data_IF_642789229998
#
_entry.id   IF_642789229998
#
_cell.length_a   1.000
_cell.length_b   1.000
_cell.length_c   1.000
_cell.angle_alpha   90.00
_cell.angle_beta   90.00
_cell.angle_gamma   90.00
#
_symmetry.space_group_name_H-M   'P 1'
#
loop_
_entity.id
_entity.type
_entity.pdbx_description
1 polymer ?
#
# COMPACT_ATOMS: atom_id res chain seq x y z
N UNK A 1 -29.84 12.68 -33.10
CA UNK A 1 -29.06 12.23 -35.19
C UNK A 1 -27.82 12.91 -34.27
N UNK A 2 -27.29 12.76 -33.17
CA UNK A 2 -25.78 12.90 -33.17
C UNK A 2 -24.88 12.51 -33.52
N UNK A 3 -24.01 12.66 -34.29
CA UNK A 3 -22.60 11.78 -34.29
C UNK A 3 -22.13 11.49 -33.34
N UNK A 4 -21.85 9.71 -33.09
CA UNK A 4 -21.52 9.45 -32.64
C UNK A 4 -19.77 9.38 -32.84
N UNK A 5 -18.81 10.85 -32.56
CA UNK A 5 -17.19 10.77 -32.74
C UNK A 5 -16.51 10.10 -31.97
N UNK A 6 -16.35 8.84 -32.45
CA UNK A 6 -14.82 8.08 -31.98
C UNK A 6 -14.06 9.03 -30.86
N UNK A 7 -13.85 8.62 -29.44
CA UNK A 7 -12.86 9.66 -28.85
C UNK A 7 -11.84 8.94 -28.66
N UNK A 8 -11.02 9.54 -29.79
CA UNK A 8 -9.42 9.02 -29.29
C UNK A 8 -8.79 8.89 -28.37
N UNK A 9 -7.94 7.76 -27.92
CA UNK A 9 -7.29 8.47 -26.68
C UNK A 9 -6.58 6.35 -26.50
N UNK A 10 -5.88 6.84 -25.63
CA UNK A 10 -4.44 5.59 -24.57
C UNK A 10 -5.24 4.74 -23.44
N UNK A 11 -5.61 4.01 -23.58
CA UNK A 11 -5.79 2.92 -22.22
C UNK A 11 -4.37 3.05 -21.90
N UNK A 12 -4.45 2.71 -20.35
CA UNK A 12 -2.96 2.39 -19.99
C UNK A 12 -3.98 1.64 -18.36
N UNK A 13 -3.86 0.37 -18.13
CA UNK A 13 -3.75 -0.37 -17.30
C UNK A 13 -2.46 -0.88 -16.91
N UNK A 14 -2.73 -0.70 -15.28
CA UNK A 14 -1.00 -1.07 -14.38
C UNK A 14 -1.55 -2.12 -13.14
N UNK A 15 -0.65 -2.69 -12.78
CA UNK A 15 -0.68 -3.47 -11.92
C UNK A 15 0.32 -2.94 -10.85
N UNK A 16 0.09 -2.77 -9.66
CA UNK A 16 1.38 -2.92 -8.58
C UNK A 16 1.04 -4.58 -7.88
N UNK A 17 2.65 -5.13 -7.79
CA UNK A 17 2.74 -6.12 -7.05
C UNK A 17 3.60 -6.66 -5.93
N UNK A 18 4.01 -7.04 -4.96
CA UNK A 18 5.04 -7.14 -3.95
C UNK A 18 6.00 -8.80 -3.82
N UNK A 19 7.13 -8.82 -4.27
CA UNK A 19 8.00 -9.38 -4.29
C UNK A 19 9.30 -9.10 -3.45
N UNK A 20 9.66 -11.07 -3.05
CA UNK A 20 11.01 -10.82 -2.30
C UNK A 20 12.34 -11.00 -2.99
N UNK A 21 12.37 -10.66 -4.55
CA UNK A 21 13.20 -10.85 -5.44
C UNK A 21 14.01 -9.24 -5.42
N UNK A 22 14.99 -9.39 -4.75
CA UNK A 22 15.91 -8.57 -4.98
C UNK A 22 16.67 -7.99 -6.54
N UNK A 23 16.15 -7.35 -7.12
CA UNK A 23 16.47 -6.96 -8.54
C UNK A 23 17.59 -6.52 -8.57
N UNK A 24 18.81 -7.05 -9.10
CA UNK A 24 20.10 -6.26 -9.34
C UNK A 24 19.88 -4.87 -10.39
N UNK A 25 20.12 -4.19 -9.53
CA UNK A 25 20.03 -2.68 -10.21
C UNK A 25 20.79 -2.47 -11.51
N UNK A 26 21.89 -3.21 -11.86
CA UNK A 26 22.67 -3.73 -12.83
C UNK A 26 21.98 -4.22 -14.25
N UNK A 27 20.54 -4.32 -14.02
CA UNK A 27 19.87 -4.37 -15.61
C UNK A 27 18.83 -3.63 -16.28
N UNK A 28 18.67 -2.43 -15.59
CA UNK A 28 18.18 -1.10 -15.75
C UNK A 28 18.46 -0.69 -16.97
N UNK A 29 16.86 -0.43 -17.81
CA UNK A 29 17.20 0.12 -19.20
C UNK A 29 17.01 1.48 -19.00
N UNK A 30 18.13 2.06 -19.44
CA UNK A 30 17.96 3.81 -19.43
C UNK A 30 17.14 4.39 -20.47
N UNK A 31 15.99 4.47 -20.33
CA UNK A 31 15.03 5.56 -21.23
C UNK A 31 15.29 6.47 -20.96
N UNK A 32 15.76 7.05 -21.91
CA UNK A 32 15.83 8.63 -22.68
C UNK A 32 13.93 9.05 -21.80
N UNK A 33 13.50 9.26 -20.85
CA UNK A 33 12.45 10.39 -20.61
C UNK A 33 12.54 11.55 -21.77
N UNK A 34 11.42 11.74 -22.93
CA UNK A 34 11.22 12.65 -23.53
C UNK A 34 10.86 13.99 -22.61
N UNK A 35 11.47 14.97 -23.51
CA UNK A 35 11.92 16.44 -22.68
C UNK A 35 11.08 16.94 -21.97
N UNK A 36 9.37 16.50 -22.26
CA UNK A 36 8.97 17.92 -21.81
C UNK A 36 7.90 17.20 -20.13
N UNK A 37 8.10 15.95 -19.64
CA UNK A 37 6.89 15.80 -18.60
C UNK A 37 8.27 16.20 -17.16
N UNK A 38 7.89 16.71 -15.97
CA UNK A 38 8.34 16.70 -15.07
C UNK A 38 8.31 14.94 -14.81
N UNK A 39 9.73 14.95 -14.86
CA UNK A 39 10.10 13.04 -14.11
C UNK A 39 10.02 13.57 -12.36
N UNK A 40 9.60 12.34 -11.55
CA UNK A 40 9.66 12.90 -10.37
C UNK A 40 10.78 11.77 -10.05
N UNK A 41 11.89 11.89 -10.33
CA UNK A 41 13.25 11.73 -9.91
C UNK A 41 13.68 11.41 -8.37
N UNK A 42 12.88 11.84 -7.69
CA UNK A 42 13.05 12.30 -6.24
C UNK A 42 11.79 11.63 -5.59
N UNK A 43 11.11 10.81 -5.95
CA UNK A 43 9.84 10.92 -5.34
C UNK A 43 10.53 9.60 -4.85
N UNK A 44 10.13 8.82 -3.30
CA UNK A 44 10.52 7.90 -2.89
C UNK A 44 9.25 7.03 -2.89
N UNK A 45 9.37 5.86 -3.22
CA UNK A 45 10.63 4.99 -3.81
C UNK A 45 10.57 5.54 -5.78
N UNK A 46 11.88 5.73 -5.78
CA UNK A 46 12.30 5.32 -7.45
C UNK A 46 12.11 4.52 -8.23
N UNK A 47 11.07 4.64 -9.18
CA UNK A 47 10.80 3.71 -9.96
C UNK A 47 11.93 3.53 -11.14
N UNK A 48 12.20 2.07 -11.51
CA UNK A 48 13.08 1.78 -12.36
C UNK A 48 12.77 1.34 -13.43
N UNK A 49 12.96 1.70 -14.59
CA UNK A 49 12.72 0.61 -15.53
C UNK A 49 13.56 -1.07 -16.22
N UNK A 50 12.82 -1.56 -15.97
CA UNK A 50 13.63 -3.51 -15.93
C UNK A 50 13.12 -3.95 -17.36
N UNK A 51 12.24 -3.96 -17.78
CA UNK A 51 11.85 -4.34 -19.04
C UNK A 51 10.50 -3.53 -20.06
N UNK A 52 11.00 -3.39 -21.33
CA UNK A 52 10.06 -3.12 -22.24
C UNK A 52 9.79 -3.91 -23.11
N UNK A 53 8.59 -4.26 -23.32
CA UNK A 53 8.07 -5.29 -24.40
C UNK A 53 7.25 -5.19 -24.99
N UNK A 54 6.71 -5.42 -26.27
CA UNK A 54 5.53 -5.30 -27.10
C UNK A 54 4.84 -6.53 -27.43
N UNK A 55 3.93 -6.86 -27.33
CA UNK A 55 3.15 -7.77 -27.53
C UNK A 55 1.81 -7.88 -28.25
N UNK A 56 1.21 -8.61 -29.32
CA UNK A 56 0.03 -8.26 -30.09
C UNK A 56 -1.09 -9.30 -29.18
N UNK A 57 -2.21 -8.23 -28.27
CA UNK A 57 -2.91 -8.78 -27.87
C UNK A 57 -4.49 -8.76 -28.92
N UNK A 58 -5.30 -9.62 -29.11
CA UNK A 58 -6.52 -9.87 -30.04
C UNK A 58 -6.21 -8.17 -30.95
N UNK A 59 -5.13 -8.76 -31.55
CA UNK A 59 -4.74 -8.06 -33.08
C UNK A 59 -4.85 -6.83 -33.00
N UNK A 60 -4.48 -6.17 -31.87
CA UNK A 60 -3.77 -4.79 -31.44
C UNK A 60 -2.28 -5.01 -30.80
N UNK A 61 -1.38 -3.97 -30.57
CA UNK A 61 -0.19 -3.84 -30.43
C UNK A 61 -0.22 -3.40 -29.49
N UNK A 62 0.28 -3.74 -28.20
CA UNK A 62 0.29 -3.32 -26.22
C UNK A 62 1.79 -3.18 -26.09
N UNK A 63 1.86 -1.90 -25.99
CA UNK A 63 3.21 -1.83 -24.64
C UNK A 63 3.24 -2.45 -23.19
N UNK A 64 4.11 -3.11 -23.25
CA UNK A 64 4.34 -3.34 -21.36
C UNK A 64 5.90 -2.77 -20.86
N UNK A 65 5.60 -2.11 -20.15
CA UNK A 65 6.77 -1.50 -19.12
C UNK A 65 6.43 -2.20 -17.85
N UNK A 66 7.69 -2.71 -17.50
CA UNK A 66 7.76 -3.33 -15.93
C UNK A 66 8.74 -2.48 -15.40
N UNK A 67 8.28 -2.13 -13.85
CA UNK A 67 9.63 -1.39 -13.64
C UNK A 67 9.53 -2.03 -11.97
N UNK A 68 10.83 -1.99 -11.52
CA UNK A 68 11.06 -1.84 -10.20
C UNK A 68 11.08 -0.90 -9.21
N UNK A 69 10.41 -0.81 -7.84
CA UNK A 69 10.36 0.00 -6.90
C UNK A 69 11.07 -0.25 -5.44
N UNK A 70 11.92 -0.10 -5.41
CA UNK A 70 13.09 -0.90 -4.29
C UNK A 70 12.15 -0.46 -3.09
N UNK A 71 11.86 -1.40 -1.77
CA UNK A 71 12.51 -2.95 -2.00
C UNK A 71 11.54 -3.50 -2.11
N UNK A 72 11.24 -3.99 -2.88
CA UNK A 72 10.46 -5.60 -3.62
C UNK A 72 9.02 -5.60 -3.79
N UNK A 73 8.84 -4.53 -4.80
CA UNK A 73 7.99 -3.65 -5.85
C UNK A 73 7.86 -4.17 -7.23
N UNK A 74 7.07 -4.56 -7.88
CA UNK A 74 6.80 -4.25 -9.29
C UNK A 74 5.83 -4.14 -9.71
N UNK A 75 5.85 -2.73 -10.57
CA UNK A 75 4.73 -2.73 -11.77
C UNK A 75 4.97 -2.92 -12.59
N UNK A 76 3.42 -3.48 -12.96
CA UNK A 76 3.55 -3.95 -14.78
C UNK A 76 2.77 -3.03 -15.65
N UNK A 77 3.26 -1.87 -16.44
CA UNK A 77 1.93 -1.07 -17.00
C UNK A 77 1.62 -1.45 -18.24
N UNK A 78 0.44 -1.59 -18.71
CA UNK A 78 0.52 -1.69 -20.25
C UNK A 78 -0.26 -0.61 -20.54
N UNK A 79 0.16 -0.11 -22.17
CA UNK A 79 -0.82 0.67 -22.71
C UNK A 79 -1.24 -0.15 -24.42
N UNK A 80 -2.04 1.08 -24.62
CA UNK A 80 -2.84 0.34 -26.10
C UNK A 80 -3.65 1.76 -26.32
N UNK A 81 -3.22 2.22 -27.83
CA UNK A 81 -4.25 3.19 -28.63
C UNK A 81 -5.32 2.58 -29.17
N UNK A 82 -6.57 3.72 -28.49
CA UNK A 82 -7.83 3.07 -29.05
C UNK A 82 -8.34 4.36 -30.01
N UNK A 83 -9.17 3.93 -30.81
CA UNK A 83 -9.90 4.56 -31.94
C UNK A 83 -11.35 5.51 -30.94
N UNK A 84 -11.52 4.42 -30.18
CA UNK A 84 -12.34 5.07 -29.53
C UNK A 84 -12.61 4.45 -28.10
N UNK A 85 -11.92 5.33 -26.91
CA UNK A 85 -12.04 5.60 -25.96
C UNK A 85 -13.13 5.26 -24.27
N UNK A 86 -14.36 5.33 -25.13
CA UNK A 86 -15.85 5.21 -24.67
C UNK A 86 -16.36 4.42 -24.77
N UNK A 87 -16.22 3.86 -25.70
CA UNK A 87 -16.84 2.25 -26.19
C UNK A 87 -16.55 1.05 -25.45
N UNK A 88 -17.68 0.54 -25.32
CA UNK A 88 -18.36 -0.51 -24.77
C UNK A 88 -16.94 -1.69 -25.20
N UNK A 89 -16.29 -1.94 -25.92
CA UNK A 89 -15.44 -2.86 -25.85
C UNK A 89 -14.10 -2.13 -25.26
N UNK A 90 -13.79 -1.52 -24.58
CA UNK A 90 -12.90 -0.85 -23.77
C UNK A 90 -12.68 -2.07 -22.18
N UNK A 91 -14.25 -2.12 -21.98
CA UNK A 91 -14.20 -3.17 -20.94
C UNK A 91 -13.35 -4.60 -20.70
N UNK A 92 -13.90 -5.05 -22.35
CA UNK A 92 -12.98 -6.17 -23.00
C UNK A 92 -11.51 -6.65 -22.75
N UNK A 93 -11.11 -4.89 -22.98
CA UNK A 93 -9.66 -5.07 -23.74
C UNK A 93 -8.88 -4.66 -22.44
N UNK A 94 -9.14 -3.56 -21.17
CA UNK A 94 -8.84 -3.23 -20.07
C UNK A 94 -8.96 -4.73 -19.19
N UNK A 95 -9.64 -5.77 -19.55
CA UNK A 95 -10.00 -6.88 -19.13
C UNK A 95 -9.08 -8.14 -18.93
N UNK A 96 -8.62 -7.80 -20.69
CA UNK A 96 -7.14 -8.85 -21.21
C UNK A 96 -5.77 -8.58 -20.52
N UNK A 97 -5.80 -6.75 -20.66
CA UNK A 97 -4.70 -6.20 -19.74
C UNK A 97 -4.17 -6.43 -18.97
N UNK A 98 -5.61 -6.42 -18.22
CA UNK A 98 -4.88 -7.08 -16.43
C UNK A 98 -4.70 -8.30 -16.10
N UNK A 99 -5.45 -9.33 -16.73
CA UNK A 99 -4.88 -10.72 -17.11
C UNK A 99 -3.52 -10.90 -17.68
N UNK A 100 -2.64 -10.12 -18.97
CA UNK A 100 -1.98 -10.05 -18.98
C UNK A 100 -0.76 -9.46 -18.21
N UNK A 101 -0.85 -8.58 -17.67
CA UNK A 101 0.14 -7.77 -16.64
C UNK A 101 -0.14 -8.73 -15.40
N UNK A 102 -1.04 -9.50 -14.73
CA UNK A 102 -0.87 -9.94 -13.58
C UNK A 102 -0.05 -11.21 -13.74
N UNK A 103 -0.10 -12.15 -15.21
CA UNK A 103 0.87 -13.11 -15.97
C UNK A 103 1.87 -12.58 -15.85
N UNK A 104 2.62 -11.17 -16.24
CA UNK A 104 4.14 -10.51 -16.02
C UNK A 104 4.63 -10.52 -14.23
N UNK A 105 3.30 -10.29 -13.57
CA UNK A 105 3.44 -9.95 -12.34
C UNK A 105 4.16 -11.34 -11.70
N UNK A 106 3.63 -12.55 -11.86
CA UNK A 106 3.82 -14.48 -11.71
C UNK A 106 5.50 -14.34 -12.24
N UNK A 107 5.79 -13.62 -13.34
CA UNK A 107 7.27 -14.47 -13.96
C UNK A 107 8.21 -13.54 -12.93
N UNK A 108 7.82 -12.47 -11.97
CA UNK A 108 8.86 -11.90 -10.89
C UNK A 108 8.17 -12.05 -9.62
N UNK A 109 7.84 -13.91 -9.42
CA UNK A 109 7.10 -13.82 -8.33
C UNK A 109 6.85 -13.15 -7.28
N UNK A 110 6.07 -12.42 -7.79
CA UNK A 110 4.74 -11.26 -7.16
C UNK A 110 3.84 -12.45 -6.17
N UNK A 111 3.64 -12.26 -5.09
CA UNK A 111 2.55 -12.55 -4.03
C UNK A 111 1.03 -12.20 -4.87
N UNK A 112 0.55 -13.39 -5.16
CA UNK A 112 -0.73 -13.37 -5.83
C UNK A 112 -1.89 -12.97 -4.95
N UNK A 113 -2.04 -13.00 -3.72
CA UNK A 113 -2.78 -12.34 -2.81
C UNK A 113 -2.90 -10.32 -2.52
N UNK A 114 -1.72 -10.12 -2.61
CA UNK A 114 -1.15 -8.54 -2.84
C UNK A 114 -0.98 -8.06 -4.00
N UNK A 115 -2.02 -7.73 -4.90
CA UNK A 115 -1.60 -6.48 -6.11
C UNK A 115 -2.73 -5.59 -6.02
N UNK A 116 -2.57 -4.16 -6.68
CA UNK A 116 -3.62 -3.58 -6.78
C UNK A 116 -3.41 -3.37 -8.53
N UNK A 117 -4.53 -3.22 -8.75
CA UNK A 117 -4.80 -3.10 -10.08
C UNK A 117 -5.73 -1.28 -10.61
N UNK A 118 -4.96 -0.55 -11.60
CA UNK A 118 -6.03 0.61 -11.84
C UNK A 118 -5.47 0.85 -13.17
N UNK A 119 -6.77 1.88 -13.91
CA UNK A 119 -6.79 1.56 -14.89
C UNK A 119 -6.76 3.55 -15.74
N UNK A 120 -5.87 4.25 -16.25
CA UNK A 120 -5.96 5.69 -17.20
C UNK A 120 -6.40 5.34 -18.73
N UNK A 121 -7.62 6.19 -18.63
CA UNK A 121 -8.19 6.52 -19.66
C UNK A 121 -7.44 7.92 -20.39
N UNK A 122 -6.34 8.29 -20.90
CA UNK A 122 -5.44 8.95 -21.45
C UNK A 122 -6.36 9.63 -22.98
N UNK A 123 -6.78 10.37 -22.58
CA UNK A 123 -7.60 11.65 -23.96
C UNK A 123 -6.65 12.49 -24.28
N UNK A 124 -6.36 12.90 -25.82
CA UNK A 124 -5.63 13.83 -26.01
C UNK A 124 -6.36 14.27 -27.55
N UNK A 125 -5.74 15.26 -28.19
CA UNK A 125 -6.25 15.72 -29.67
C UNK A 125 -7.77 16.12 -29.49
N UNK A 126 -7.84 16.43 -28.49
CA UNK A 126 -9.70 17.33 -28.65
C UNK A 126 -9.34 18.67 -28.91
N UNK A 127 -10.77 19.16 -29.20
CA UNK A 127 -10.57 20.71 -29.36
C UNK A 127 -11.61 21.57 -28.04
N UNK A 128 -11.66 22.45 -27.51
CA UNK A 128 -12.36 22.87 -27.11
C UNK A 128 -11.88 22.61 -25.39
N UNK A 129 -13.12 22.78 -24.90
CA UNK A 129 -13.33 23.01 -23.10
C UNK A 129 -13.63 21.34 -22.81
N UNK A 130 -12.80 20.16 -22.34
CA UNK A 130 -12.86 19.16 -21.99
C UNK A 130 -13.84 18.42 -21.21
N UNK A 131 -15.19 19.27 -20.32
CA UNK A 131 -16.40 19.27 -19.87
C UNK A 131 -17.29 19.34 -21.12
N UNK A 132 -17.19 19.57 -22.43
CA UNK A 132 -18.55 18.97 -23.40
C UNK A 132 -18.27 17.78 -24.19
N UNK A 133 -17.21 17.18 -23.32
CA UNK A 133 -17.37 15.77 -23.94
C UNK A 133 -18.00 14.81 -22.80
N UNK A 134 -17.23 15.50 -21.48
CA UNK A 134 -17.69 14.20 -20.31
C UNK A 134 -19.04 14.79 -20.46
N UNK A 135 -20.26 16.29 -20.39
CA UNK A 135 -21.65 16.04 -20.55
C UNK A 135 -21.90 15.41 -21.78
N UNK A 136 -21.22 14.95 -22.71
CA UNK A 136 -21.94 14.32 -23.62
C UNK A 136 -22.03 12.75 -23.73
N UNK A 137 -20.72 12.58 -22.45
CA UNK A 137 -20.72 11.01 -22.81
C UNK A 137 -20.53 11.18 -20.96
N UNK A 138 -21.47 11.32 -20.16
CA UNK A 138 -21.43 11.36 -18.55
C UNK A 138 -21.48 9.46 -18.22
N UNK A 139 -22.72 8.54 -18.96
CA UNK A 139 -22.72 7.42 -18.49
C UNK A 139 -21.72 6.66 -19.03
N UNK A 140 -20.95 6.81 -20.09
CA UNK A 140 -19.99 5.79 -20.73
C UNK A 140 -18.58 5.93 -19.34
N UNK A 141 -18.04 7.42 -19.21
CA UNK A 141 -16.93 7.38 -18.67
C UNK A 141 -17.49 7.30 -17.13
N UNK A 142 -18.29 7.10 -16.49
CA UNK A 142 -18.99 6.84 -14.87
C UNK A 142 -19.05 5.39 -15.14
N UNK A 143 -19.65 4.44 -16.05
CA UNK A 143 -19.62 3.13 -16.47
C UNK A 143 -17.87 2.34 -16.55
N UNK A 144 -17.14 3.11 -16.95
CA UNK A 144 -15.73 2.98 -17.25
C UNK A 144 -15.30 2.80 -15.87
N UNK A 145 -15.15 3.66 -15.59
CA UNK A 145 -14.14 4.48 -13.82
C UNK A 145 -14.91 3.66 -13.16
N UNK A 146 -16.19 2.55 -13.11
CA UNK A 146 -16.40 2.15 -12.12
C UNK A 146 -16.85 0.52 -12.73
N UNK A 147 -15.78 0.49 -13.83
CA UNK A 147 -16.02 -1.12 -14.04
C UNK A 147 -17.29 -1.76 -14.27
N UNK A 148 -18.60 -0.38 -14.57
CA UNK A 148 -19.59 -1.31 -14.46
C UNK A 148 -20.78 -1.31 -15.89
N UNK A 149 -21.17 -2.24 -16.16
CA UNK A 149 -21.69 -1.92 -17.85
C UNK A 149 -23.12 -1.96 -17.42
N UNK A 150 -23.86 -1.84 -16.41
CA UNK A 150 -24.95 -1.50 -16.25
C UNK A 150 -25.56 -0.24 -15.94
N UNK A 151 -26.62 0.62 -16.66
CA UNK A 151 -26.75 1.99 -16.46
C UNK A 151 -26.51 1.98 -15.29
N UNK A 152 -25.73 3.38 -14.75
CA UNK A 152 -25.72 3.78 -13.06
C UNK A 152 -27.20 4.99 -12.78
N UNK A 153 -27.38 4.97 -11.86
CA UNK A 153 -28.34 6.03 -11.48
C UNK A 153 -27.59 7.56 -11.90
N UNK A 154 -28.64 8.38 -11.81
CA UNK A 154 -28.06 9.97 -12.38
C UNK A 154 -27.03 10.58 -10.80
N UNK A 155 -27.58 10.13 -9.90
CA UNK A 155 -26.63 11.13 -8.55
C UNK A 155 -25.64 9.85 -8.53
N UNK A 156 -25.45 8.74 -8.61
CA UNK A 156 -24.63 8.17 -9.03
C UNK A 156 -23.15 8.64 -9.80
N UNK A 157 -23.15 8.93 -11.26
CA UNK A 157 -23.11 9.06 -12.03
C UNK A 157 -22.19 10.70 -11.68
N UNK A 158 -22.94 11.66 -11.11
CA UNK A 158 -23.18 12.89 -10.78
C UNK A 158 -21.96 13.10 -9.62
N UNK A 159 -22.08 12.17 -8.64
CA UNK A 159 -20.95 11.57 -7.84
C UNK A 159 -19.65 11.22 -8.18
N UNK A 160 -19.30 10.39 -8.88
CA UNK A 160 -18.13 9.88 -9.76
C UNK A 160 -17.58 11.17 -10.07
N UNK A 161 -18.13 11.74 -11.29
CA UNK A 161 -17.75 12.98 -11.90
C UNK A 161 -17.36 14.40 -11.13
N UNK A 162 -17.94 14.01 -10.06
CA UNK A 162 -17.60 15.24 -9.12
C UNK A 162 -15.87 15.14 -8.52
N UNK A 163 -15.24 14.17 -8.45
CA UNK A 163 -14.14 13.46 -7.73
C UNK A 163 -13.16 14.11 -9.30
N UNK A 164 -12.93 15.44 -9.42
CA UNK A 164 -12.10 15.87 -10.48
C UNK A 164 -11.35 17.19 -10.13
N UNK A 165 -10.20 17.39 -10.53
CA UNK A 165 -9.45 18.28 -10.79
C UNK A 165 -9.56 18.95 -12.34
N UNK A 166 -9.51 20.51 -12.59
CA UNK A 166 -9.34 21.06 -13.86
C UNK A 166 -7.78 22.38 -13.10
N UNK A 167 -6.58 22.41 -14.26
CA UNK A 167 -5.29 23.18 -13.88
C UNK A 167 -5.75 24.19 -14.94
N UNK A 168 -6.07 23.62 -16.25
CA UNK A 168 -5.81 24.94 -17.24
C UNK A 168 -7.87 24.80 -17.83
N UNK A 169 -7.90 25.22 -19.03
CA UNK A 169 -9.33 25.97 -18.98
C UNK A 169 -9.55 24.17 -20.09
N UNK A 170 -8.38 24.09 -20.34
CA UNK A 170 -8.61 22.75 -21.46
C UNK A 170 -7.91 21.39 -21.56
N UNK A 171 -7.38 21.23 -19.71
CA UNK A 171 -7.33 20.12 -18.87
C UNK A 171 -8.53 19.34 -17.54
N UNK A 172 -8.89 18.28 -17.51
CA UNK A 172 -9.31 17.78 -16.46
C UNK A 172 -8.72 16.62 -16.31
N UNK A 173 -8.95 16.06 -15.31
CA UNK A 173 -9.02 14.84 -14.96
C UNK A 173 -9.58 14.66 -13.55
N UNK A 174 -10.05 13.21 -13.95
CA UNK A 174 -11.16 12.45 -13.18
C UNK A 174 -10.73 11.39 -12.14
N UNK A 175 -10.64 11.46 -11.19
CA UNK A 175 -10.24 9.99 -10.56
C UNK A 175 -11.26 9.26 -9.58
N UNK A 176 -11.25 7.58 -9.81
CA UNK A 176 -12.17 7.07 -9.20
C UNK A 176 -11.12 5.42 -8.72
N UNK A 177 -11.91 5.04 -7.75
CA UNK A 177 -10.82 3.75 -7.20
C UNK A 177 -9.71 3.19 -7.75
N UNK A 178 -10.98 2.30 -9.32
CA UNK A 178 -10.03 1.21 -9.71
C UNK A 178 -9.47 1.84 -11.39
N UNK A 179 -9.71 3.10 -11.54
CA UNK A 179 -9.18 3.98 -12.81
C UNK A 179 -9.51 6.08 -12.64
N UNK A 180 -8.89 5.99 -13.76
CA UNK A 180 -8.86 7.49 -13.98
C UNK A 180 -9.43 7.59 -15.08
N UNK A 181 -9.92 9.37 -15.19
CA UNK A 181 -9.74 9.92 -17.17
C UNK A 181 -8.73 10.66 -16.98
N UNK A 182 -8.04 10.67 -17.77
CA UNK A 182 -6.98 12.25 -17.93
C UNK A 182 -7.29 12.85 -19.31
N UNK A 183 -8.01 13.65 -19.46
CA UNK A 183 -7.94 15.18 -20.76
C UNK A 183 -6.68 15.86 -20.58
N UNK A 184 -6.00 15.72 -21.29
CA UNK A 184 -4.88 16.57 -21.85
C UNK A 184 -4.29 16.65 -23.36
N UNK A 185 -4.45 17.94 -23.43
CA UNK A 185 -4.83 17.88 -25.77
C UNK A 185 -3.48 17.61 -25.96
N UNK A 186 -2.05 18.32 -25.34
CA UNK A 186 -0.94 17.79 -25.52
C UNK A 186 -0.61 16.61 -25.48
N UNK A 187 -1.28 15.41 -24.72
CA UNK A 187 -1.10 13.91 -24.68
C UNK A 187 -0.02 13.91 -23.68
N UNK A 188 0.47 14.72 -22.68
CA UNK A 188 1.10 14.18 -21.92
C UNK A 188 0.67 14.08 -20.23
N UNK A 189 0.70 12.24 -20.78
CA UNK A 189 0.54 11.71 -19.18
C UNK A 189 1.33 11.17 -18.52
N UNK A 190 2.85 10.53 -18.72
CA UNK A 190 3.50 10.37 -18.30
C UNK A 190 3.69 10.58 -16.57
N UNK A 191 3.34 11.83 -16.46
CA UNK A 191 3.83 12.64 -14.84
C UNK A 191 2.21 12.16 -13.81
N UNK A 192 1.50 12.24 -14.76
CA UNK A 192 -0.65 11.72 -14.05
C UNK A 192 -0.45 10.00 -13.97
N UNK A 193 0.19 9.20 -14.87
CA UNK A 193 0.49 7.50 -14.13
C UNK A 193 1.52 7.08 -13.23
N UNK A 194 2.38 8.25 -13.41
CA UNK A 194 3.35 8.37 -11.99
C UNK A 194 2.99 8.17 -11.01
N UNK A 195 2.21 9.16 -10.89
CA UNK A 195 1.66 9.73 -9.68
C UNK A 195 0.42 8.54 -9.07
N UNK A 196 -0.34 8.34 -10.02
CA UNK A 196 -1.34 6.80 -9.61
C UNK A 196 -0.41 5.85 -9.44
N UNK A 197 0.33 5.34 -9.99
CA UNK A 197 0.88 4.45 -9.51
C UNK A 197 1.85 4.20 -8.08
N UNK A 198 2.42 5.55 -7.81
CA UNK A 198 2.78 6.00 -6.15
C UNK A 198 1.49 5.69 -5.52
N UNK A 199 0.54 5.95 -5.82
CA UNK A 199 -0.89 6.48 -5.05
C UNK A 199 -0.83 4.38 -4.41
N UNK A 200 -1.17 3.86 -5.89
CA UNK A 200 -1.60 2.43 -5.55
C UNK A 200 -0.40 1.72 -4.85
N UNK A 201 0.98 1.89 -5.33
CA UNK A 201 2.00 1.44 -4.27
C UNK A 201 1.71 2.08 -2.82
N UNK A 202 1.19 2.74 -2.23
CA UNK A 202 1.00 3.12 -0.89
C UNK A 202 -0.15 2.31 -0.23
N UNK A 203 -0.97 2.44 -1.41
CA UNK A 203 -2.65 1.51 -0.99
C UNK A 203 -1.86 -0.26 -0.71
N UNK A 204 -1.07 -0.77 -0.94
CA UNK A 204 -0.66 -1.76 -1.49
C UNK A 204 -0.13 -2.46 -0.05
N UNK A 205 1.45 -1.13 0.08
CA UNK A 205 1.83 -1.45 1.21
C UNK A 205 0.97 -1.53 2.63
N UNK A 206 0.16 -0.48 2.75
CA UNK A 206 -0.87 -0.46 3.58
C UNK A 206 -1.23 -1.90 3.78
N UNK A 207 -1.79 -2.49 2.93
CA UNK A 207 -2.89 -3.36 2.84
C UNK A 207 -1.86 -4.74 3.65
N UNK A 208 -0.56 -4.93 3.07
CA UNK A 208 0.50 -5.97 3.28
C UNK A 208 0.59 -5.79 4.77
N UNK A 209 0.88 -4.31 5.15
CA UNK A 209 0.94 -3.98 6.59
C UNK A 209 -0.21 -4.60 7.14
N UNK A 210 -1.13 -4.14 6.93
CA UNK A 210 -2.92 -4.70 8.07
C UNK A 210 -2.93 -6.20 7.59
N UNK A 211 -2.47 -6.86 7.07
CA UNK A 211 -2.55 -7.95 6.71
C UNK A 211 -1.41 -8.59 7.68
N UNK A 212 0.06 -8.16 8.01
CA UNK A 212 1.04 -9.08 8.70
C UNK A 212 0.84 -8.56 10.11
N UNK A 213 -0.15 -7.27 10.49
CA UNK A 213 -0.41 -6.84 12.17
C UNK A 213 -1.42 -7.75 12.38
N UNK A 214 -2.66 -7.86 11.44
CA UNK A 214 -3.66 -8.26 12.11
C UNK A 214 -3.13 -10.48 12.19
N UNK A 215 -2.32 -11.18 11.86
CA UNK A 215 -1.50 -12.01 11.80
C UNK A 215 -0.64 -12.17 12.86
N UNK A 216 -0.06 -11.02 13.97
CA UNK A 216 0.60 -10.51 15.10
C UNK A 216 -0.26 -9.87 16.07
N UNK A 217 -1.71 -9.98 15.79
CA UNK A 217 -2.96 -9.71 16.75
C UNK A 217 -3.12 -10.62 17.41
N UNK A 218 -3.51 -12.14 16.69
CA UNK A 218 -3.95 -13.27 16.48
C UNK A 218 -2.93 -13.40 17.41
N UNK A 219 -1.87 -13.88 17.07
CA UNK A 219 -0.56 -14.49 17.80
C UNK A 219 -0.76 -13.93 19.30
N UNK A 220 -0.62 -12.84 18.99
CA UNK A 220 -0.61 -11.80 20.72
C UNK A 220 -1.51 -12.19 21.73
N UNK A 221 -2.84 -12.46 21.18
CA UNK A 221 -4.08 -12.84 21.55
C UNK A 221 -3.82 -14.27 22.47
N UNK A 222 -3.58 -15.12 21.50
CA UNK A 222 -3.49 -16.91 22.07
C UNK A 222 -2.41 -16.58 22.62
N UNK A 223 -1.15 -15.78 23.23
CA UNK A 223 -0.26 -15.81 24.50
C UNK A 223 -0.82 -15.32 25.23
N UNK A 224 -1.30 -14.25 25.24
CA UNK A 224 -2.15 -13.76 26.50
C UNK A 224 -3.37 -14.61 26.95
N UNK A 225 -4.34 -15.47 26.39
CA UNK A 225 -5.05 -16.57 26.49
C UNK A 225 -3.89 -18.14 27.60
N UNK A 226 -3.11 -18.19 26.53
CA UNK A 226 -2.02 -19.19 27.48
C UNK A 226 -1.05 -18.77 28.65
N UNK A 227 -0.90 -17.47 28.90
CA UNK A 227 -0.16 -17.37 29.78
C UNK A 227 -1.23 -16.69 31.28
N UNK A 228 -2.65 -16.94 30.43
CA UNK A 228 -3.50 -16.74 31.74
C UNK A 228 -3.85 -17.90 32.57
N UNK A 229 -3.55 -18.73 31.61
CA UNK A 229 -3.31 -20.63 31.98
C UNK A 229 -2.73 -21.04 33.11
N UNK A 230 -1.39 -20.59 32.27
CA UNK A 230 -0.01 -21.81 32.88
C UNK A 230 0.67 -20.33 33.28
N UNK A 231 1.93 -20.78 34.47
CA UNK A 231 2.85 -20.12 34.59
C UNK A 231 4.12 -20.10 34.20
N UNK A 232 4.40 -19.17 32.80
CA UNK A 232 5.27 -19.72 31.95
C UNK A 232 6.83 -18.99 32.31
N UNK A 233 7.71 -19.99 31.80
CA UNK A 233 8.93 -19.82 32.50
C UNK A 233 9.64 -18.40 32.30
N UNK A 234 10.65 -18.04 32.89
CA UNK A 234 11.49 -16.85 32.67
C UNK A 234 11.79 -16.73 30.90
N UNK A 235 12.34 -17.59 30.61
CA UNK A 235 12.75 -17.33 28.90
C UNK A 235 11.79 -16.54 27.92
N UNK A 236 10.60 -16.03 27.96
CA UNK A 236 9.29 -15.61 27.86
C UNK A 236 9.96 -14.32 27.70
N UNK A 237 10.02 -13.38 28.62
CA UNK A 237 10.55 -11.99 28.74
C UNK A 237 11.31 -11.50 27.74
N UNK A 238 12.38 -12.32 26.94
CA UNK A 238 13.14 -11.68 26.15
C UNK A 238 12.49 -11.87 25.02
N UNK A 239 11.40 -12.44 24.35
CA UNK A 239 11.01 -12.20 23.22
C UNK A 239 9.63 -11.33 23.14
N UNK A 240 9.25 -11.15 24.53
CA UNK A 240 8.12 -9.84 24.23
C UNK A 240 8.71 -8.59 24.56
N UNK A 241 9.74 -8.31 24.83
CA UNK A 241 10.72 -7.40 24.69
C UNK A 241 11.34 -7.30 23.17
N UNK A 242 11.21 -8.04 22.79
CA UNK A 242 11.45 -8.18 21.31
C UNK A 242 10.56 -7.53 20.63
N UNK A 243 9.24 -8.28 20.24
CA UNK A 243 7.95 -7.84 19.95
C UNK A 243 7.88 -6.96 19.62
N UNK A 244 7.94 -6.12 21.26
CA UNK A 244 7.40 -4.92 21.98
C UNK A 244 8.51 -3.44 20.96
N UNK A 245 9.86 -4.04 20.78
CA UNK A 245 10.80 -3.10 20.08
C UNK A 245 10.41 -3.21 18.45
N UNK A 246 9.82 -4.15 17.89
CA UNK A 246 9.77 -4.88 16.66
C UNK A 246 8.06 -3.71 16.35
N UNK A 247 7.07 -3.54 17.05
CA UNK A 247 5.50 -3.16 16.81
C UNK A 247 6.38 -1.39 16.82
N UNK A 248 7.38 -1.20 17.74
CA UNK A 248 7.83 0.42 17.80
C UNK A 248 8.73 0.55 16.40
N UNK A 249 9.41 -0.14 16.24
CA UNK A 249 10.33 -0.23 14.78
C UNK A 249 9.21 -0.04 13.64
N UNK A 250 8.03 -0.70 13.17
CA UNK A 250 7.05 -0.87 12.20
C UNK A 250 6.26 0.37 12.18
N UNK A 251 6.32 0.63 13.78
CA UNK A 251 5.27 2.18 13.77
C UNK A 251 6.41 3.20 12.80
N UNK A 252 7.09 3.11 13.26
CA UNK A 252 8.54 4.30 13.01
C UNK A 252 8.72 4.11 11.52
N UNK A 253 9.11 3.20 11.16
CA UNK A 253 9.34 2.84 9.99
C UNK A 253 7.91 3.23 9.31
N UNK A 254 7.23 3.17 8.96
CA UNK A 254 6.10 3.02 8.28
C UNK A 254 5.57 4.70 8.44
N UNK A 255 5.82 5.59 9.61
CA UNK A 255 5.55 6.71 9.39
C UNK A 255 6.46 7.62 8.83
N UNK A 256 7.42 7.40 9.12
CA UNK A 256 8.98 8.04 8.02
C UNK A 256 8.59 7.41 6.72
N UNK A 257 8.29 6.46 6.46
CA UNK A 257 8.07 6.61 4.47
C UNK A 257 7.06 6.97 4.32
N UNK A 258 5.88 6.73 4.81
CA UNK A 258 4.65 7.53 4.17
C UNK A 258 4.73 9.15 4.46
N UNK A 259 5.26 9.60 5.18
CA UNK A 259 5.86 10.76 5.22
C UNK A 259 7.02 11.92 4.41
N UNK A 260 7.81 11.07 3.99
CA UNK A 260 8.57 11.16 3.37
C UNK A 260 8.13 11.18 1.77
N UNK A 261 7.00 10.11 1.59
CA UNK A 261 6.39 10.34 0.07
C UNK A 261 5.96 11.40 0.17
N UNK A 262 4.40 11.89 0.98
CA UNK A 262 3.95 13.25 0.89
C UNK A 262 5.02 14.42 0.99
N UNK A 263 5.61 14.33 1.87
CA UNK A 263 6.96 15.82 1.74
C UNK A 263 7.46 15.60 0.38
N UNK A 264 7.61 14.84 -0.48
CA UNK A 264 8.54 14.62 -1.39
C UNK A 264 7.51 15.08 -2.77
N UNK A 265 6.21 14.60 -2.82
CA UNK A 265 5.71 15.11 -3.91
C UNK A 265 4.84 16.63 -3.48
N UNK A 266 4.82 16.52 -2.34
CA UNK A 266 4.62 18.41 -2.02
C UNK A 266 6.00 19.38 -2.39
N UNK A 267 6.68 18.54 -2.43
CA UNK A 267 8.27 19.20 -2.51
C UNK A 267 8.87 19.63 -3.93
N UNK A 268 8.46 18.76 -4.97
CA UNK A 268 8.41 18.86 -6.41
C UNK A 268 7.98 19.93 -7.14
N UNK A 269 6.47 20.10 -6.44
CA UNK A 269 6.89 22.11 -6.65
C UNK A 269 5.86 22.18 -7.60
N UNK A 270 4.91 21.38 -8.68
CA UNK A 270 3.63 22.14 -8.93
C UNK A 270 2.66 21.77 -7.96
N UNK A 271 1.75 22.79 -8.31
CA UNK A 271 0.37 22.39 -7.84
C UNK A 271 -0.73 21.69 -8.07
N UNK A 272 -0.27 21.40 -9.33
CA UNK A 272 -1.13 20.09 -10.14
C UNK A 272 -1.23 18.98 -9.27
N UNK A 273 0.37 18.41 -9.32
CA UNK A 273 0.48 17.05 -9.03
C UNK A 273 0.54 16.45 -7.75
N UNK A 274 0.81 17.57 -6.48
CA UNK A 274 0.59 17.81 -5.22
C UNK A 274 -1.15 17.76 -5.33
N UNK A 275 -1.95 18.43 -5.86
CA UNK A 275 -3.59 18.17 -5.76
C UNK A 275 -4.03 16.74 -5.85
N UNK A 276 -3.60 16.84 -7.53
CA UNK A 276 -3.98 15.30 -8.06
C UNK A 276 -3.67 14.23 -7.27
N UNK A 277 -2.37 13.95 -6.24
CA UNK A 277 -1.96 13.34 -5.65
C UNK A 277 -2.97 13.28 -4.14
N UNK A 278 -3.44 14.18 -3.49
CA UNK A 278 -4.11 14.45 -2.93
C UNK A 278 -5.83 13.64 -2.66
N UNK A 279 -6.50 14.29 -4.53
CA UNK A 279 -7.61 13.82 -4.78
C UNK A 279 -7.61 12.05 -4.38
N UNK A 280 -6.30 11.37 -5.45
CA UNK A 280 -5.83 10.21 -5.22
C UNK A 280 -6.07 9.63 -4.00
N UNK A 281 -4.98 9.81 -3.27
CA UNK A 281 -5.13 9.31 -1.72
C UNK A 281 -5.87 9.40 -1.08
N UNK A 282 -6.90 10.51 -1.19
CA UNK A 282 -8.01 10.85 -0.34
C UNK A 282 -9.51 9.45 -1.33
N UNK A 283 -9.42 9.90 -2.61
CA UNK A 283 -9.65 8.63 -3.51
C UNK A 283 -9.91 7.22 -2.85
N UNK A 284 -8.89 6.46 -2.66
CA UNK A 284 -8.13 5.28 -2.40
C UNK A 284 -8.19 5.19 -0.60
N UNK A 285 -8.70 6.55 0.35
CA UNK A 285 -8.81 6.16 1.42
C UNK A 285 -7.47 5.82 2.50
N UNK A 286 -6.75 6.39 1.79
CA UNK A 286 -5.20 6.03 2.78
C UNK A 286 -5.02 6.67 3.61
N UNK A 287 -5.61 7.34 4.41
CA UNK A 287 -5.98 7.71 5.36
C UNK A 287 -6.75 6.71 6.43
N UNK A 288 -7.80 6.20 5.97
CA UNK A 288 -8.79 5.43 6.53
C UNK A 288 -8.37 4.03 7.28
N UNK A 289 -7.02 3.46 5.92
CA UNK A 289 -5.89 2.13 6.40
C UNK A 289 -5.18 2.61 7.34
N UNK A 290 -4.76 3.98 7.61
CA UNK A 290 -3.60 4.80 7.75
C UNK A 290 -4.59 4.62 9.51
N UNK A 291 -5.48 4.89 9.89
CA UNK A 291 -5.96 4.70 11.22
C UNK A 291 -6.08 3.50 11.66
N UNK A 292 -6.66 2.34 10.89
CA UNK A 292 -7.18 1.46 11.21
C UNK A 292 -5.52 0.47 11.78
N UNK A 293 -4.38 0.94 10.94
CA UNK A 293 -3.53 0.38 11.15
C UNK A 293 -2.79 0.58 12.35
N UNK A 294 -2.84 2.13 12.90
CA UNK A 294 -1.96 2.69 13.89
C UNK A 294 -3.50 1.68 15.58
N UNK A 295 -4.24 1.69 14.79
CA UNK A 295 -5.27 1.04 16.00
C UNK A 295 -4.59 -0.22 16.66
N UNK A 296 -4.80 -1.32 15.60
CA UNK A 296 -3.58 -2.07 15.10
C UNK A 296 -2.78 -2.25 16.14
N UNK A 297 -1.77 -1.26 15.83
CA UNK A 297 -0.57 -1.35 16.54
C UNK A 297 -1.01 -1.15 17.98
N UNK A 298 -1.54 -0.15 18.44
CA UNK A 298 -2.14 0.03 19.69
C UNK A 298 -2.19 -1.17 20.34
N UNK A 299 -3.28 -1.84 19.88
CA UNK A 299 -3.98 -2.93 20.40
C UNK A 299 -2.67 -4.18 21.05
N UNK A 300 -1.99 -4.27 19.43
CA UNK A 300 -0.74 -4.67 20.16
C UNK A 300 0.27 -4.36 21.10
N UNK A 301 0.65 -3.24 21.42
CA UNK A 301 1.09 -2.60 22.35
C UNK A 301 0.53 -2.65 23.76
N UNK A 302 -0.56 -2.27 23.74
CA UNK A 302 -1.23 -2.89 25.07
C UNK A 302 -0.98 -4.57 25.10
N UNK A 303 -1.65 -4.92 24.20
CA UNK A 303 -1.28 -6.69 24.69
C UNK A 303 -0.24 -7.35 25.24
N UNK A 304 1.00 -6.33 24.51
CA UNK A 304 2.16 -6.99 24.89
C UNK A 304 2.97 -6.50 26.54
N UNK A 305 1.92 -5.16 26.66
CA UNK A 305 2.44 -4.70 28.26
C UNK A 305 1.64 -5.15 29.15
N UNK A 306 0.14 -5.19 28.67
CA UNK A 306 -0.26 -6.49 29.82
C UNK A 306 0.33 -7.93 29.95
N UNK A 307 0.98 -8.86 28.77
CA UNK A 307 1.65 -9.94 29.43
C UNK A 307 2.74 -9.04 29.93
N UNK A 308 3.78 -8.12 29.78
CA UNK A 308 5.15 -8.07 30.19
C UNK A 308 4.40 -7.88 31.85
N UNK A 309 3.69 -6.59 32.21
CA UNK A 309 3.04 -6.69 33.79
C UNK A 309 2.82 -8.03 34.61
N UNK A 310 2.03 -8.83 33.97
CA UNK A 310 2.03 -9.98 34.73
C UNK A 310 3.17 -10.51 34.88
N UNK A 311 4.50 -11.03 34.03
CA UNK A 311 5.66 -11.77 34.03
C UNK A 311 6.05 -10.37 35.37
N UNK A 312 6.48 -9.69 35.47
CA UNK A 312 6.76 -8.25 35.97
C UNK A 312 6.79 -8.52 37.89
N UNK A 313 5.25 -9.00 37.80
CA UNK A 313 4.89 -9.52 38.97
C UNK A 313 4.96 -10.98 39.03
N UNK A 314 5.17 -11.66 38.44
CA UNK A 314 5.62 -12.40 39.08
C UNK A 314 6.89 -13.02 39.27
N UNK A 315 7.76 -12.69 38.69
CA UNK A 315 8.80 -12.68 39.10
C UNK A 315 9.29 -11.62 40.40
N UNK A 316 8.82 -10.29 40.62
CA UNK A 316 8.87 -9.56 42.07
C UNK A 316 8.56 -10.80 43.54
N UNK A 317 7.51 -11.59 42.86
CA UNK A 317 6.79 -12.69 43.86
C UNK A 317 7.59 -13.68 44.05
N UNK A 318 8.32 -14.17 43.22
CA UNK A 318 9.09 -15.34 43.34
C UNK A 318 10.47 -14.87 43.91
N UNK A 319 10.99 -14.13 43.78
CA UNK A 319 12.60 -13.36 43.63
C UNK A 319 11.84 -12.94 45.41
N UNK A 320 11.02 -12.73 45.92
CA UNK A 320 10.75 -12.23 47.76
C UNK A 320 10.74 -13.63 47.75
N UNK A 321 10.11 -14.67 47.10
CA UNK A 321 9.17 -15.76 47.82
C UNK A 321 11.82 -16.72 48.16
N UNK A 322 12.12 -16.14 46.84
CA UNK A 322 13.43 -17.05 47.43
C UNK A 322 13.89 -16.28 48.20
N UNK A 323 14.01 -15.20 48.52
CA UNK A 323 14.89 -14.22 49.08
C UNK A 323 14.38 -14.54 50.89
N UNK A 324 13.08 -15.03 51.10
CA UNK A 324 12.51 -15.38 52.09
C UNK A 324 12.48 -17.01 52.40
N UNK A 325 12.70 -17.55 51.59
CA UNK A 325 13.32 -18.83 51.70
C UNK A 325 14.61 -18.99 51.89
N UNK A 326 15.82 -18.64 51.60
CA UNK A 326 17.06 -18.17 51.72
C UNK A 326 17.48 -17.85 53.32
N UNK A 327 16.56 -16.49 53.57
CA UNK A 327 16.45 -16.34 55.11
C UNK A 327 15.77 -17.25 55.60
N UNK A 328 14.84 -17.99 56.16
CA UNK A 328 14.26 -18.96 56.43
C UNK A 328 15.27 -20.30 56.63
N UNK A 329 16.08 -20.89 55.53
CA UNK A 329 16.93 -21.85 55.63
C UNK A 329 18.33 -21.39 56.73
N UNK A 330 18.61 -20.33 56.41
CA UNK A 330 19.75 -19.51 57.45
C UNK A 330 19.68 -19.54 58.58
N UNK A 331 17.96 -18.66 58.58
CA UNK A 331 17.72 -19.43 60.23
C UNK A 331 17.60 -20.33 60.90
N UNK A 332 17.10 -21.73 60.12
CA UNK A 332 16.96 -23.11 60.36
C UNK A 332 18.25 -23.40 60.80
N UNK A 333 19.40 -23.14 59.61
CA UNK A 333 20.77 -23.57 60.20
C UNK A 333 21.70 -22.76 61.36
N UNK A 334 20.93 -22.05 61.75
CA UNK A 334 21.87 -20.98 62.92
C UNK A 334 21.44 -21.89 64.39
N UNK A 335 20.38 -21.89 64.07
CA UNK A 335 19.20 -23.05 65.35
C UNK A 335 20.18 -24.02 65.48
N UNK A 336 19.96 -25.10 64.68
CA UNK A 336 20.80 -26.55 64.35
C UNK A 336 22.20 -26.00 65.22
N UNK A 337 22.85 -24.85 65.16
CA UNK A 337 23.99 -24.40 65.22
C UNK A 337 24.04 -24.49 66.83
N UNK A 338 23.09 -23.63 66.94
CA UNK A 338 22.90 -23.18 68.72
C UNK A 338 22.64 -24.58 69.85
N UNK A 339 21.57 -25.25 69.26
CA UNK A 339 21.14 -26.73 69.84
C UNK A 339 22.63 -27.34 69.76
N UNK A 340 23.68 -27.45 68.96
CA UNK A 340 24.48 -28.54 68.73
C UNK A 340 25.81 -27.64 69.45
N UNK A 341 25.75 -26.52 69.72
CA UNK A 341 26.65 -25.70 70.79
C UNK A 341 26.17 -25.94 72.44
N UNK A 342 24.59 -25.81 72.59
CA UNK A 342 24.39 -25.67 73.87
C UNK A 342 24.37 -27.48 74.76
N UNK A 343 24.38 -28.41 73.68
CA UNK A 343 24.36 -29.97 73.91
C UNK A 343 25.86 -29.91 74.27
N UNK A 344 27.03 -29.38 73.46
CA UNK A 344 28.31 -29.77 73.71
C UNK A 344 28.93 -28.98 75.13
N UNK A 345 28.35 -27.45 75.05
CA UNK A 345 28.71 -27.24 76.35
C UNK A 345 28.00 -28.11 77.73
N UNK A 346 27.87 -29.16 77.80
CA UNK A 346 27.37 -30.07 78.77
C UNK A 346 28.00 -31.34 78.88
#
# INVERSE_FOLDING_TARGET
MGVNSAVKGTLVSFLVGITELNIDTSEIVDIKKGKSSPSYPDVIPKQMVVKVEKKTLESREVNFLVKFCPPGIIIVEASVDLEDILGVHVFDIKRSLLIECRTILWEYHCDPYFDEEYSVHCVSDYRGDPEDIISEHEESIAGLLKTERIPLDEEEIHATLKFNIKYSKDDITIVEWDGAFVFDPRGDFASNIELFEIANLQLLKLRVLEHELENRLEKAARLLQETTLRRIPWLSSREIRYSMREIIQIRTESILEFAATERNINLIGDWYSARLFDLTTKKLHLEAWRTNINQTLDALEDIYSMISEKFSMSFSTTLEFIIAFGWFALLVGYFLLFFLELVYKK
#
